data_IF_298767869863
#
_entry.id   IF_298767869863
#
_cell.length_a   1.000
_cell.length_b   1.000
_cell.length_c   1.000
_cell.angle_alpha   90.00
_cell.angle_beta   90.00
_cell.angle_gamma   90.00
#
_symmetry.space_group_name_H-M   'P 1'
#
loop_
_entity.id
_entity.type
_entity.pdbx_description
1 polymer ?
#
# COMPACT_ATOMS: atom_id res chain seq x y z
N UNK A 1 -0.78 22.35 -18.25
CA UNK A 1 -0.21 20.91 -18.33
C UNK A 1 -0.50 21.12 -20.34
N UNK A 2 0.10 19.88 -20.84
CA UNK A 2 -0.38 19.71 -22.01
C UNK A 2 -1.49 18.69 -21.72
N UNK A 3 -2.11 18.32 -22.73
CA UNK A 3 -3.32 17.21 -22.43
C UNK A 3 -2.54 15.76 -22.76
N UNK A 4 -1.40 15.49 -23.34
CA UNK A 4 -0.71 14.38 -23.15
C UNK A 4 -0.16 14.10 -21.92
N UNK A 5 0.21 14.98 -21.24
CA UNK A 5 0.80 14.49 -19.38
C UNK A 5 -0.73 14.31 -18.47
N UNK A 6 -1.58 15.38 -18.91
CA UNK A 6 -2.78 14.74 -18.51
C UNK A 6 -3.17 13.74 -18.24
N UNK A 7 -3.76 12.91 -19.76
CA UNK A 7 -3.93 11.78 -20.03
C UNK A 7 -3.31 10.55 -19.62
N UNK A 8 -1.38 10.57 -19.76
CA UNK A 8 -0.72 9.73 -18.55
C UNK A 8 -1.33 9.37 -17.15
N UNK A 9 -1.47 10.44 -16.78
CA UNK A 9 -1.83 10.29 -14.90
C UNK A 9 -3.13 10.13 -14.37
N UNK A 10 -4.00 10.30 -15.56
CA UNK A 10 -5.71 10.34 -15.50
C UNK A 10 -6.31 8.99 -14.95
N UNK A 11 -7.11 9.45 -13.84
CA UNK A 11 -7.23 8.33 -13.13
C UNK A 11 -8.90 8.26 -13.17
N UNK A 12 -9.99 9.42 -14.19
CA UNK A 12 -11.15 9.29 -13.92
C UNK A 12 -11.91 7.90 -14.59
N UNK A 13 -12.95 7.45 -13.96
CA UNK A 13 -13.37 5.79 -14.02
C UNK A 13 -12.56 5.04 -13.59
N UNK A 14 -11.34 5.09 -13.06
CA UNK A 14 -11.54 3.90 -12.32
C UNK A 14 -11.83 4.09 -11.04
N UNK A 15 -11.95 2.78 -10.57
CA UNK A 15 -11.68 2.36 -8.90
C UNK A 15 -10.94 1.83 -8.52
N UNK A 16 -10.47 2.44 -7.02
CA UNK A 16 -8.99 1.97 -6.20
C UNK A 16 -9.78 1.49 -5.20
N UNK A 17 -8.99 0.38 -4.53
CA UNK A 17 -9.28 -0.20 -3.33
C UNK A 17 -7.91 -0.10 -2.55
N UNK A 18 -7.89 0.79 -1.15
CA UNK A 18 -6.63 0.70 -0.83
C UNK A 18 -7.28 0.21 0.55
N UNK A 19 -6.20 -1.15 1.68
CA UNK A 19 -6.01 -1.58 2.40
C UNK A 19 -5.34 -0.40 3.62
N UNK A 20 -5.66 -0.17 4.61
CA UNK A 20 -5.02 0.25 5.33
C UNK A 20 -5.11 1.41 5.06
N UNK A 21 -6.57 2.18 4.66
CA UNK A 21 -6.50 3.35 4.35
C UNK A 21 -7.14 4.49 5.17
N UNK A 22 -7.24 4.22 6.63
CA UNK A 22 -8.06 4.53 7.63
C UNK A 22 -6.89 5.97 8.57
N UNK A 23 -5.59 5.71 7.68
CA UNK A 23 -4.43 6.24 8.32
C UNK A 23 -3.30 6.28 7.45
N UNK A 24 -2.08 7.05 7.78
CA UNK A 24 -0.91 6.99 7.30
C UNK A 24 -0.35 6.71 5.89
N UNK A 25 0.48 6.40 5.70
CA UNK A 25 0.49 6.08 3.75
C UNK A 25 -0.87 5.51 3.19
N UNK A 26 -1.65 4.90 3.85
CA UNK A 26 -3.06 4.72 3.01
C UNK A 26 -3.80 5.31 2.98
N UNK A 27 -3.86 6.31 3.65
CA UNK A 27 -4.92 7.18 3.71
C UNK A 27 -4.16 8.36 2.53
N UNK A 28 -2.97 8.75 2.90
CA UNK A 28 -2.27 10.05 1.85
C UNK A 28 -2.37 9.23 0.07
N UNK A 29 -2.11 8.00 0.38
CA UNK A 29 -2.23 7.33 -1.33
C UNK A 29 -3.89 7.56 -1.59
N UNK A 30 -4.88 6.94 -1.06
CA UNK A 30 -6.26 7.16 -1.24
C UNK A 30 -6.75 8.93 -1.35
N UNK A 31 -6.15 9.26 -1.29
CA UNK A 31 -6.19 11.22 -1.23
C UNK A 31 -5.38 11.27 -2.40
N UNK A 32 -4.50 10.88 -2.50
CA UNK A 32 -3.53 11.25 -4.07
C UNK A 32 -4.05 10.34 -5.27
N UNK A 33 -4.97 8.86 -4.86
CA UNK A 33 -5.52 8.93 -6.16
C UNK A 33 -7.16 9.63 -6.18
N UNK A 34 -7.51 9.83 -5.05
CA UNK A 34 -8.60 10.27 -5.34
C UNK A 34 -8.56 11.96 -5.98
N UNK A 35 -7.52 12.16 -5.63
CA UNK A 35 -7.59 13.83 -6.88
C UNK A 35 -6.84 13.38 -7.96
N UNK A 36 -6.16 12.57 -8.38
CA UNK A 36 -6.06 12.19 -9.32
C UNK A 36 -7.36 11.83 -10.66
N UNK A 37 -8.57 11.74 -10.05
CA UNK A 37 -9.59 11.29 -10.74
C UNK A 37 -10.55 10.07 -10.01
N UNK A 38 -9.58 9.17 -9.33
CA UNK A 38 -10.09 7.74 -9.02
C UNK A 38 -11.22 7.91 -8.09
N UNK A 39 -12.40 6.97 -8.27
CA UNK A 39 -13.37 6.57 -7.05
C UNK A 39 -12.43 5.85 -6.16
N UNK A 40 -12.42 6.05 -5.24
CA UNK A 40 -11.90 5.00 -3.69
C UNK A 40 -12.82 4.44 -2.81
N UNK A 41 -12.54 3.30 -2.35
CA UNK A 41 -12.97 2.77 -1.78
C UNK A 41 -11.26 2.38 -0.73
N UNK A 42 -11.63 2.55 0.99
CA UNK A 42 -10.80 2.36 1.42
C UNK A 42 -11.33 1.70 2.72
N UNK A 43 -10.07 0.84 2.99
CA UNK A 43 -10.75 -0.61 4.14
C UNK A 43 -9.57 -0.45 5.25
N UNK A 44 -10.49 -0.66 6.01
CA UNK A 44 -9.40 -0.57 7.52
C UNK A 44 -10.29 -1.42 8.87
N UNK A 45 -9.20 -1.98 9.70
CA UNK A 45 -9.77 -2.95 10.51
C UNK A 45 -10.75 -1.68 12.03
N UNK A 46 -10.65 -0.84 11.78
CA UNK A 46 -10.99 0.23 12.85
C UNK A 46 -11.98 1.54 12.17
N UNK A 47 -13.96 1.13 12.59
CA UNK A 47 -14.80 1.75 12.09
C UNK A 47 -14.11 3.40 12.29
N UNK A 48 -14.68 4.06 13.33
CA UNK A 48 -14.12 5.55 13.62
C UNK A 48 -12.93 6.19 12.52
N UNK A 49 -12.13 5.76 12.94
CA UNK A 49 -10.93 6.64 11.93
C UNK A 49 -11.07 6.19 10.36
N UNK A 50 -11.55 5.35 10.28
CA UNK A 50 -11.98 4.62 8.93
C UNK A 50 -12.82 5.80 8.50
N UNK A 51 -14.15 6.03 8.73
CA UNK A 51 -15.63 7.07 8.94
C UNK A 51 -14.87 8.18 8.97
N UNK A 52 -14.17 8.60 9.63
CA UNK A 52 -13.53 10.13 9.31
C UNK A 52 -12.56 10.63 8.40
N UNK A 53 -12.01 9.35 7.84
CA UNK A 53 -11.00 9.64 6.40
C UNK A 53 -11.91 9.68 5.96
N UNK A 54 -12.66 8.52 5.67
CA UNK A 54 -13.69 8.72 4.06
C UNK A 54 -14.37 9.87 4.21
N UNK A 55 -14.60 10.56 5.45
CA UNK A 55 -15.83 12.28 5.05
C UNK A 55 -14.84 13.08 4.82
N UNK A 56 -13.12 13.14 5.41
CA UNK A 56 -11.72 14.40 4.79
C UNK A 56 -11.70 14.01 3.30
N UNK A 57 -12.58 12.89 2.63
CA UNK A 57 -11.49 12.55 1.25
C UNK A 57 -13.44 13.18 1.07
N UNK A 58 -14.34 13.02 0.97
CA UNK A 58 -15.65 13.23 0.22
C UNK A 58 -15.40 14.91 0.41
N UNK A 59 -14.98 15.50 1.44
CA UNK A 59 -14.90 17.15 1.98
C UNK A 59 -14.04 17.57 1.11
N UNK A 60 -13.22 16.80 0.19
CA UNK A 60 -12.25 17.46 -0.67
C UNK A 60 -12.50 16.86 -2.51
N UNK A 61 -14.05 16.48 -2.26
CA UNK A 61 -14.81 16.48 -3.43
C UNK A 61 -14.81 14.80 -4.29
N UNK A 62 -13.67 13.95 -3.22
CA UNK A 62 -13.42 12.22 -4.01
C UNK A 62 -14.46 11.27 -3.56
N UNK A 63 -15.11 10.85 -4.55
CA UNK A 63 -15.26 9.67 -3.98
C UNK A 63 -15.19 8.65 -3.11
N UNK A 64 -15.77 8.91 -2.02
CA UNK A 64 -14.98 7.66 -1.20
C UNK A 64 -15.88 6.90 -0.63
N UNK A 65 -15.43 5.32 -0.37
CA UNK A 65 -16.84 4.07 0.10
C UNK A 65 -15.53 3.58 0.99
N UNK A 66 -16.10 3.55 2.32
CA UNK A 66 -15.19 2.80 3.71
C UNK A 66 -15.75 1.43 3.92
N UNK A 67 -15.00 0.69 4.21
CA UNK A 67 -15.22 -1.09 4.44
C UNK A 67 -14.75 -1.58 5.35
N UNK A 68 -15.16 -1.88 6.65
CA UNK A 68 -14.32 -2.30 7.46
C UNK A 68 -13.98 -3.93 7.40
N UNK A 69 -12.69 -4.02 7.22
CA UNK A 69 -12.13 -5.62 7.53
C UNK A 69 -11.06 -5.95 8.33
N UNK A 70 -10.81 -6.57 9.02
CA UNK A 70 -9.99 -7.40 10.42
C UNK A 70 -9.01 -8.02 8.47
N UNK A 71 -7.79 -7.37 8.46
CA UNK A 71 -7.54 -8.32 7.26
C UNK A 71 -6.10 -9.64 8.21
N UNK A 72 -6.24 -10.02 9.43
CA UNK A 72 -5.26 -10.94 9.86
C UNK A 72 -6.36 -12.02 9.90
N UNK A 73 -7.46 -11.78 9.83
CA UNK A 73 -8.45 -12.71 9.27
C UNK A 73 -8.49 -12.59 7.76
N UNK A 74 -8.87 -14.13 7.10
CA UNK A 74 -7.62 -14.13 5.44
C UNK A 74 -9.24 -13.95 5.33
N UNK A 75 -10.30 -14.74 5.72
CA UNK A 75 -12.07 -14.97 5.05
C UNK A 75 -12.91 -13.56 5.17
N UNK A 76 -12.32 -12.53 6.12
CA UNK A 76 -12.63 -11.53 5.81
C UNK A 76 -11.76 -10.58 4.82
N UNK A 77 -10.86 -10.74 4.41
CA UNK A 77 -10.21 -10.18 3.16
C UNK A 77 -10.70 -10.77 1.74
N UNK A 78 -11.17 -12.21 1.84
CA UNK A 78 -11.99 -12.41 0.36
C UNK A 78 -13.33 -11.66 0.56
N UNK A 79 -13.88 -12.10 1.70
CA UNK A 79 -15.07 -11.45 1.73
C UNK A 79 -15.33 -9.81 1.76
N UNK A 80 -13.83 -8.88 1.75
CA UNK A 80 -13.98 -7.01 1.41
C UNK A 80 -13.85 -7.54 -0.59
N UNK A 81 -13.01 -8.07 -1.09
CA UNK A 81 -13.37 -8.09 -2.24
C UNK A 81 -14.27 -8.20 -3.14
N UNK A 82 -15.48 -9.30 -2.64
CA UNK A 82 -16.58 -9.87 -2.74
C UNK A 82 -17.65 -8.47 -2.64
N UNK A 83 -17.71 -7.83 -1.30
CA UNK A 83 -18.35 -6.63 -1.25
C UNK A 83 -17.96 -5.22 -1.74
N UNK A 84 -16.84 -5.06 -2.43
CA UNK A 84 -16.28 -4.14 -2.88
C UNK A 84 -16.93 -4.57 -4.38
N UNK A 85 -16.60 -5.26 -5.03
CA UNK A 85 -17.37 -5.49 -6.26
C UNK A 85 -18.65 -5.46 -6.09
N UNK A 86 -19.18 -6.02 -5.45
CA UNK A 86 -20.76 -5.67 -5.34
C UNK A 86 -21.33 -4.73 -5.25
N UNK A 87 -20.64 -3.99 -4.40
CA UNK A 87 -20.92 -2.30 -4.48
C UNK A 87 -20.37 -1.25 -5.54
N UNK A 88 -19.05 -1.15 -5.53
CA UNK A 88 -19.00 -0.09 -6.87
C UNK A 88 -19.01 -0.91 -7.99
N UNK A 89 -19.11 -2.45 -8.39
CA UNK A 89 -18.85 -3.27 -9.81
C UNK A 89 -17.74 -3.45 -10.17
N UNK A 90 -16.70 -3.17 -9.94
CA UNK A 90 -14.95 -3.33 -10.52
C UNK A 90 -13.98 -2.98 -9.35
N UNK A 91 -13.05 -3.29 -9.43
CA UNK A 91 -11.75 -2.52 -8.87
C UNK A 91 -10.34 -2.60 -10.13
N UNK A 92 -10.00 -1.39 -10.23
CA UNK A 92 -9.04 -1.15 -11.31
C UNK A 92 -7.54 -1.19 -10.68
N UNK A 93 -7.58 -0.44 -9.57
CA UNK A 93 -6.06 -0.29 -8.71
C UNK A 93 -6.82 -1.15 -7.29
N UNK A 94 -5.73 -1.69 -7.03
CA UNK A 94 -5.69 -2.56 -5.31
C UNK A 94 -4.57 -2.01 -5.06
N UNK A 95 -4.57 -1.33 -3.89
CA UNK A 95 -3.53 -0.98 -2.86
C UNK A 95 -3.31 -1.87 -1.52
N UNK A 96 -2.15 -2.40 -1.70
CA UNK A 96 -1.95 -3.24 -0.43
C UNK A 96 -1.09 -2.37 0.78
N UNK A 97 -1.73 -1.71 1.19
CA UNK A 97 -0.76 -0.46 2.52
C UNK A 97 -1.58 -1.14 4.17
N UNK A 98 -2.12 -2.22 3.96
CA UNK A 98 -2.59 -2.24 5.55
C UNK A 98 -1.03 -3.16 6.11
N UNK A 99 -0.80 -2.68 7.23
CA UNK A 99 0.28 -3.18 8.25
C UNK A 99 0.51 -3.29 9.60
N UNK A 100 1.21 -3.97 9.84
CA UNK A 100 1.26 -4.05 11.48
C UNK A 100 2.87 -4.36 11.73
N UNK A 101 3.31 -3.78 12.86
CA UNK A 101 4.83 -4.16 13.37
C UNK A 101 4.81 -4.37 14.74
N UNK A 102 4.79 -5.81 15.33
CA UNK A 102 4.26 -5.95 16.54
C UNK A 102 5.53 -5.65 17.78
N UNK A 103 6.64 -5.70 16.95
CA UNK A 103 8.11 -5.07 17.72
C UNK A 103 8.31 -6.48 18.85
N UNK A 104 8.69 -7.42 19.01
CA UNK A 104 8.52 -8.25 19.48
C UNK A 104 10.04 -8.56 19.49
N UNK A 105 10.71 -8.88 21.12
CA UNK A 105 12.07 -9.76 21.43
C UNK A 105 11.85 -10.53 20.38
N UNK A 106 12.96 -11.16 19.58
CA UNK A 106 13.07 -12.28 18.77
C UNK A 106 12.50 -13.72 19.93
N UNK A 107 12.78 -14.02 21.30
CA UNK A 107 12.50 -14.83 21.97
C UNK A 107 11.28 -14.83 22.77
N UNK A 108 10.78 -13.95 22.05
CA UNK A 108 9.06 -13.81 22.81
C UNK A 108 8.58 -13.47 21.99
N UNK A 109 8.89 -13.57 20.24
CA UNK A 109 7.50 -14.02 19.25
C UNK A 109 6.39 -15.56 19.49
N UNK A 110 5.55 -15.08 19.90
CA UNK A 110 4.80 -16.12 19.30
C UNK A 110 4.34 -16.80 18.55
N UNK A 111 3.73 -18.31 18.23
CA UNK A 111 3.31 -18.62 16.43
C UNK A 111 1.76 -18.20 16.22
N UNK A 112 0.95 -17.25 17.39
CA UNK A 112 -0.39 -15.97 16.85
C UNK A 112 0.54 -15.25 16.33
N UNK A 113 1.37 -14.35 16.71
CA UNK A 113 1.80 -12.66 16.39
C UNK A 113 2.67 -13.06 15.27
N UNK A 114 3.63 -13.90 15.09
CA UNK A 114 3.98 -14.45 13.66
C UNK A 114 2.98 -14.59 12.85
N UNK A 115 2.08 -15.38 12.92
CA UNK A 115 0.97 -15.47 12.03
C UNK A 115 0.13 -14.46 11.74
N UNK A 116 -0.15 -13.48 12.17
CA UNK A 116 -0.67 -12.60 12.39
C UNK A 116 -0.38 -11.42 11.30
N UNK A 117 0.99 -11.16 11.47
CA UNK A 117 2.19 -10.43 10.75
C UNK A 117 1.85 -10.56 9.38
N UNK A 118 2.15 -11.81 8.98
CA UNK A 118 2.20 -12.77 8.11
C UNK A 118 0.62 -12.83 7.36
N UNK A 119 -0.05 -12.84 7.97
CA UNK A 119 -1.37 -12.58 7.34
C UNK A 119 -2.02 -11.31 6.56
N UNK A 120 -1.55 -10.36 7.37
CA UNK A 120 -1.47 -8.90 7.39
C UNK A 120 -0.57 -8.58 5.97
N UNK A 121 0.16 -8.92 5.73
CA UNK A 121 1.15 -7.74 5.23
C UNK A 121 1.46 -8.99 4.29
N UNK A 122 1.33 -10.25 3.95
CA UNK A 122 1.52 -11.20 2.58
C UNK A 122 0.36 -12.34 2.05
N UNK A 123 -0.30 -12.47 3.37
CA UNK A 123 -1.55 -13.84 3.10
C UNK A 123 -2.84 -12.89 2.19
N UNK A 124 -3.15 -12.09 2.99
CA UNK A 124 -3.73 -10.69 2.63
C UNK A 124 -3.89 -10.49 1.20
N UNK A 125 -2.73 -9.91 1.14
CA UNK A 125 -2.30 -9.21 -0.29
C UNK A 125 -2.72 -10.35 -1.77
N UNK A 126 -2.28 -11.53 -1.25
CA UNK A 126 -2.37 -12.92 -1.66
C UNK A 126 -3.26 -12.63 -2.42
N UNK A 127 -4.34 -13.18 -1.12
CA UNK A 127 -5.55 -13.24 -1.77
C UNK A 127 -6.65 -12.57 -2.22
N UNK A 128 -6.04 -11.31 -1.65
CA UNK A 128 -7.45 -9.80 -2.02
C UNK A 128 -6.80 -10.21 -4.28
N UNK A 129 -5.64 -10.05 -4.46
CA UNK A 129 -5.28 -10.01 -5.65
C UNK A 129 -5.65 -11.47 -6.11
N UNK A 130 -5.89 -12.27 -5.86
CA UNK A 130 -6.41 -13.74 -6.17
C UNK A 130 -7.98 -13.62 -6.77
N UNK A 131 -8.13 -12.78 -5.98
CA UNK A 131 -9.88 -12.33 -5.72
C UNK A 131 -10.32 -11.35 -6.97
N UNK A 132 -9.91 -10.37 -7.29
CA UNK A 132 -9.65 -9.26 -7.92
C UNK A 132 -9.33 -9.26 -9.50
N UNK A 133 -8.02 -10.15 -9.41
CA UNK A 133 -7.59 -10.45 -10.86
C UNK A 133 -8.49 -10.54 -11.78
N UNK A 134 -9.03 -11.26 -11.91
CA UNK A 134 -10.19 -11.94 -12.58
C UNK A 134 -10.37 -10.92 -13.85
N UNK A 135 -11.07 -10.31 -12.70
CA UNK A 135 -12.19 -9.34 -13.43
C UNK A 135 -11.29 -8.02 -13.73
N UNK A 136 -10.26 -7.38 -13.61
CA UNK A 136 -8.95 -7.11 -14.34
C UNK A 136 -8.56 -7.84 -15.66
N UNK A 137 -8.03 -9.02 -15.47
CA UNK A 137 -7.83 -9.14 -16.81
C UNK A 137 -9.09 -9.73 -17.86
N UNK A 138 -10.31 -9.45 -17.49
CA UNK A 138 -11.41 -9.13 -18.15
C UNK A 138 -11.62 -8.20 -19.43
N UNK A 139 -11.10 -6.97 -18.65
CA UNK A 139 -10.78 -5.36 -18.91
C UNK A 139 -9.68 -5.24 -18.79
N UNK A 140 -8.52 -5.93 -19.12
CA UNK A 140 -7.17 -6.28 -20.15
C UNK A 140 -6.74 -4.75 -19.09
N UNK A 141 -6.67 -4.55 -18.50
CA UNK A 141 -6.54 -3.32 -17.40
C UNK A 141 -6.31 -3.43 -15.84
N UNK A 142 -5.13 -3.11 -14.96
CA UNK A 142 -5.32 -3.21 -13.85
C UNK A 142 -3.97 -2.78 -13.07
N UNK A 143 -3.62 -2.30 -12.09
CA UNK A 143 -2.71 -2.23 -10.94
C UNK A 143 -2.73 -2.52 -9.98
N UNK A 144 -1.94 -2.89 -9.52
CA UNK A 144 -1.42 -3.95 -8.02
C UNK A 144 -0.66 -3.21 -7.41
N UNK A 145 -0.51 -2.29 -6.26
CA UNK A 145 0.44 -1.94 -4.98
C UNK A 145 0.70 -2.13 -4.43
N UNK A 146 1.76 -2.88 -4.17
CA UNK A 146 2.41 -3.71 -2.51
C UNK A 146 2.94 -2.88 -1.48
N UNK A 147 2.98 -1.96 -0.34
CA UNK A 147 3.90 -1.70 0.50
C UNK A 147 4.50 -2.61 0.96
N UNK A 148 6.15 -2.40 0.09
CA UNK A 148 7.37 -2.67 0.90
C UNK A 148 7.94 -2.28 2.47
N UNK A 149 9.34 -2.19 2.11
CA UNK A 149 9.97 -1.76 3.51
C UNK A 149 11.30 -1.38 3.11
N UNK A 150 11.84 -0.64 3.52
CA UNK A 150 13.12 -0.62 4.05
C UNK A 150 13.36 -2.33 4.90
N UNK A 151 12.76 -2.56 5.64
CA UNK A 151 12.82 -3.84 5.95
C UNK A 151 12.85 -5.21 4.85
N UNK A 152 12.29 -4.81 3.80
CA UNK A 152 12.40 -5.89 2.66
C UNK A 152 14.19 -6.26 2.10
N UNK A 153 14.96 -5.59 2.95
CA UNK A 153 16.31 -5.06 2.40
C UNK A 153 17.36 -5.75 3.20
N UNK A 154 16.38 -5.14 4.83
CA UNK A 154 17.42 -4.72 5.93
C UNK A 154 16.98 -5.31 6.73
N UNK A 155 17.80 -5.58 8.07
CA UNK A 155 16.88 -6.42 9.32
C UNK A 155 17.04 -4.86 10.07
N UNK A 156 16.21 -5.01 11.13
CA UNK A 156 16.08 -4.29 12.82
C UNK A 156 15.54 -4.93 13.52
N UNK A 157 16.07 -4.19 14.54
CA UNK A 157 15.84 -5.47 15.52
C UNK A 157 14.55 -5.23 16.00
N UNK A 158 13.70 -6.52 16.95
CA UNK A 158 12.28 -6.35 17.52
C UNK A 158 11.52 -7.04 16.05
N UNK A 159 11.89 -7.07 14.73
CA UNK A 159 10.93 -6.84 14.11
C UNK A 159 11.13 -7.98 12.85
N UNK A 160 11.50 -8.94 13.62
CA UNK A 160 11.57 -10.43 12.65
C UNK A 160 10.54 -10.91 11.80
N UNK A 161 9.17 -10.99 12.48
CA UNK A 161 8.36 -11.63 11.13
C UNK A 161 7.87 -10.38 10.32
N UNK A 162 8.14 -9.14 10.85
CA UNK A 162 8.08 -8.28 10.07
C UNK A 162 8.63 -8.14 8.94
N UNK A 163 9.94 -7.94 9.29
CA UNK A 163 11.09 -7.92 8.20
C UNK A 163 10.88 -9.90 6.94
N UNK A 164 10.38 -10.39 7.79
CA UNK A 164 10.12 -11.49 6.91
C UNK A 164 9.04 -11.71 5.74
N UNK A 165 8.31 -11.19 6.47
CA UNK A 165 6.65 -10.54 5.57
C UNK A 165 6.86 -9.46 4.77
N UNK A 166 7.88 -8.55 4.81
CA UNK A 166 8.07 -7.36 3.82
C UNK A 166 8.87 -8.26 2.67
N UNK A 167 9.76 -8.84 3.22
CA UNK A 167 10.70 -9.76 2.26
C UNK A 167 9.95 -10.49 1.57
N UNK A 168 9.08 -11.14 1.44
CA UNK A 168 8.01 -11.56 1.41
C UNK A 168 7.72 -11.21 0.11
N UNK A 169 6.52 -10.19 0.61
CA UNK A 169 6.40 -8.89 -0.48
C UNK A 169 6.57 -8.46 -1.68
N UNK A 170 8.16 -8.36 -1.48
CA UNK A 170 9.13 -8.24 -2.52
C UNK A 170 8.93 -9.61 -3.96
N UNK A 171 8.79 -10.48 -3.30
CA UNK A 171 8.81 -11.70 -4.38
C UNK A 171 7.43 -12.01 -4.78
N UNK A 172 6.67 -11.69 -3.53
CA UNK A 172 5.19 -11.70 -4.07
C UNK A 172 4.65 -10.99 -5.36
N UNK A 173 5.22 -9.64 -5.17
CA UNK A 173 5.01 -8.63 -6.32
C UNK A 173 5.76 -9.25 -7.92
N UNK A 174 6.78 -10.00 -7.49
CA UNK A 174 7.34 -10.55 -8.61
C UNK A 174 6.49 -11.75 -9.34
N UNK A 175 5.94 -12.63 -8.31
CA UNK A 175 5.14 -13.42 -8.72
C UNK A 175 3.59 -13.29 -9.37
N UNK A 176 2.97 -12.31 -8.69
CA UNK A 176 1.69 -11.51 -9.47
C UNK A 176 2.40 -10.69 -10.75
N UNK A 177 3.10 -10.16 -10.74
CA UNK A 177 3.90 -9.64 -12.13
C UNK A 177 3.72 -10.53 -13.36
N UNK A 178 4.48 -11.72 -12.66
CA UNK A 178 4.98 -13.16 -13.72
C UNK A 178 3.39 -13.57 -14.41
N UNK A 179 2.34 -13.57 -13.33
CA UNK A 179 0.76 -14.33 -13.16
C UNK A 179 0.69 -13.68 -14.31
N UNK A 180 0.24 -12.30 -13.94
CA UNK A 180 -0.97 -11.79 -14.69
C UNK A 180 -0.28 -9.85 -15.57
N UNK A 181 0.35 -9.78 -15.66
CA UNK A 181 1.40 -8.65 -16.48
C UNK A 181 1.18 -8.95 -18.21
N UNK A 182 0.81 -10.02 -18.69
CA UNK A 182 0.55 -10.88 -20.19
C UNK A 182 -0.91 -10.52 -20.30
N UNK A 183 -1.85 -10.09 -19.09
CA UNK A 183 -3.74 -9.63 -18.98
C UNK A 183 -3.42 -8.10 -18.81
N UNK A 184 -2.79 -7.77 -19.43
CA UNK A 184 -2.26 -6.37 -19.18
C UNK A 184 -2.40 -5.71 -17.58
N UNK A 185 -1.98 -6.37 -16.43
CA UNK A 185 -2.37 -6.01 -15.02
C UNK A 185 -0.61 -6.12 -14.83
N UNK A 186 -0.42 -4.52 -14.06
CA UNK A 186 1.02 -4.26 -13.81
C UNK A 186 0.85 -4.75 -11.95
N UNK A 187 2.11 -5.47 -11.30
CA UNK A 187 2.14 -5.29 -10.28
C UNK A 187 3.62 -4.95 -9.70
N UNK A 188 3.42 -3.71 -8.54
CA UNK A 188 4.48 -3.27 -8.50
C UNK A 188 4.95 -2.90 -7.04
N UNK A 189 5.94 -3.12 -5.91
CA UNK A 189 6.04 -2.19 -4.75
C UNK A 189 6.17 -1.26 -4.64
N UNK A 190 5.96 -0.33 -3.48
CA UNK A 190 6.74 0.74 -2.96
C UNK A 190 7.30 0.52 -1.66
N UNK A 191 8.85 0.28 -1.13
CA UNK A 191 9.32 0.55 -0.78
C UNK A 191 9.69 1.87 0.26
N UNK A 192 8.61 2.46 1.58
CA UNK A 192 8.80 3.78 1.88
C UNK A 192 10.63 3.24 3.11
N UNK A 193 10.96 4.60 3.09
CA UNK A 193 11.83 4.84 4.28
C UNK A 193 11.09 5.31 5.79
N UNK A 194 11.94 6.31 6.27
CA UNK A 194 10.81 6.80 7.59
C UNK A 194 10.08 7.65 7.09
N UNK A 195 8.46 7.54 7.26
CA UNK A 195 7.24 8.80 6.98
C UNK A 195 6.82 8.72 8.50
N UNK A 196 6.24 9.81 8.68
CA UNK A 196 5.45 9.97 10.33
C UNK A 196 4.09 8.85 10.25
N UNK A 197 4.20 7.67 10.55
CA UNK A 197 2.75 7.28 10.56
C UNK A 197 2.91 6.57 11.99
N UNK A 198 1.50 5.88 12.50
CA UNK A 198 1.37 5.51 13.97
C UNK A 198 2.38 4.29 13.81
N UNK A 199 3.10 3.58 12.26
CA UNK A 199 3.48 2.58 12.33
C UNK A 199 5.19 2.98 12.97
N UNK A 200 5.70 4.17 12.70
CA UNK A 200 6.61 4.94 13.11
C UNK A 200 6.99 5.54 14.19
N UNK A 201 5.80 5.69 14.83
CA UNK A 201 5.60 6.68 16.08
C UNK A 201 6.44 6.42 17.28
N UNK A 202 7.25 5.16 17.62
CA UNK A 202 8.44 5.21 18.09
C UNK A 202 9.59 5.82 17.80
N UNK A 203 9.79 6.37 16.29
CA UNK A 203 10.77 6.89 15.69
C UNK A 203 10.56 8.37 15.93
N UNK A 204 9.44 9.17 15.53
CA UNK A 204 8.77 10.08 15.32
C UNK A 204 8.40 10.72 16.81
N UNK A 205 8.84 10.40 17.55
CA UNK A 205 8.47 10.63 19.56
C UNK A 205 9.14 10.71 19.85
N UNK A 206 11.12 10.41 18.86
CA UNK A 206 12.05 10.99 19.79
C UNK A 206 13.24 11.25 18.53
N UNK A 207 13.46 12.62 18.98
CA UNK A 207 14.36 14.11 18.22
C UNK A 207 15.39 12.92 17.48
N UNK A 208 16.29 12.59 18.20
CA UNK A 208 17.19 12.03 17.87
C UNK A 208 17.26 10.82 17.14
N UNK A 209 16.32 9.92 17.19
CA UNK A 209 16.41 8.44 16.26
C UNK A 209 15.48 10.00 15.01
N UNK A 210 14.63 10.90 14.90
CA UNK A 210 14.35 11.12 13.95
C UNK A 210 16.15 12.18 12.76
N UNK A 211 16.71 12.76 14.15
CA UNK A 211 17.76 13.33 13.64
C UNK A 211 18.45 11.72 12.73
N UNK A 212 18.54 10.99 13.33
CA UNK A 212 19.45 9.88 13.41
C UNK A 212 19.47 8.95 11.74
N UNK A 213 17.73 8.89 11.53
CA UNK A 213 17.18 8.56 10.49
C UNK A 213 17.30 9.58 9.52
N UNK A 214 16.95 10.20 9.22
CA UNK A 214 17.13 11.82 8.03
C UNK A 214 19.09 11.76 8.29
N UNK A 215 20.02 11.50 8.84
CA UNK A 215 21.41 11.68 8.39
C UNK A 215 21.77 10.15 7.61
N UNK A 216 20.83 9.38 7.88
CA UNK A 216 21.32 8.08 6.95
C UNK A 216 20.36 8.02 5.49
N UNK A 217 19.64 9.17 5.48
CA UNK A 217 19.48 9.38 3.67
C UNK A 217 20.14 10.07 2.98
N UNK A 218 20.50 10.20 1.49
CA UNK A 218 20.87 10.62 0.77
C UNK A 218 20.53 12.04 0.91
N UNK A 219 19.76 12.77 0.39
CA UNK A 219 18.79 13.63 0.81
C UNK A 219 18.58 14.01 1.79
N UNK A 220 18.95 13.58 3.30
CA UNK A 220 19.17 14.33 4.63
C UNK A 220 18.38 14.63 5.52
N UNK A 221 16.96 13.82 4.74
CA UNK A 221 15.60 14.23 5.60
C UNK A 221 14.62 12.91 5.95
N UNK A 222 13.60 13.03 6.72
CA UNK A 222 13.06 11.59 6.75
C UNK A 222 11.88 12.01 5.47
N UNK A 223 11.10 10.98 5.00
CA UNK A 223 9.83 11.05 3.95
C UNK A 223 9.07 11.93 4.96
N UNK A 224 8.29 13.05 4.03
CA UNK A 224 6.90 13.45 4.48
C UNK A 224 5.67 12.49 3.77
N UNK A 225 4.60 12.90 3.94
CA UNK A 225 3.11 12.27 3.89
C UNK A 225 3.12 12.62 2.19
N UNK A 226 3.47 13.92 2.02
CA UNK A 226 3.36 14.44 0.53
C UNK A 226 4.04 13.72 -0.63
N UNK A 227 5.01 13.16 -0.01
CA UNK A 227 6.46 12.35 -1.05
C UNK A 227 5.83 11.40 -1.83
N UNK A 228 5.04 10.26 -0.82
CA UNK A 228 4.02 9.19 -1.46
C UNK A 228 3.42 9.11 -2.87
N UNK A 229 2.52 10.65 -2.94
CA UNK A 229 1.67 11.13 -3.54
C UNK A 229 2.00 10.64 -5.44
N UNK A 230 3.26 11.21 -5.79
CA UNK A 230 3.61 11.37 -7.53
C UNK A 230 3.77 10.11 -7.66
N UNK A 231 4.62 8.74 -6.75
CA UNK A 231 4.66 7.41 -6.98
C UNK A 231 3.65 6.92 -6.65
N UNK A 232 3.00 6.90 -6.04
CA UNK A 232 1.16 6.59 -5.84
C UNK A 232 0.38 6.24 -6.90
N UNK A 233 0.20 7.58 -8.04
CA UNK A 233 -0.16 7.98 -8.90
C UNK A 233 0.44 7.31 -10.13
N UNK A 234 1.77 7.79 -10.46
CA UNK A 234 2.74 7.10 -11.59
C UNK A 234 2.24 5.46 -11.53
N UNK A 235 2.13 5.01 -10.52
CA UNK A 235 2.34 3.16 -10.50
C UNK A 235 0.67 2.86 -10.30
N UNK A 236 -0.35 3.56 -10.54
CA UNK A 236 -1.99 3.28 -10.67
C UNK A 236 -1.89 3.81 -12.07
N UNK A 237 -1.29 4.67 -12.97
CA UNK A 237 -1.54 5.48 -14.18
C UNK A 237 -0.96 4.77 -15.69
N UNK A 238 -1.03 5.03 -16.24
CA UNK A 238 -0.52 4.41 -17.62
C UNK A 238 0.28 5.07 -18.09
N UNK A 239 0.84 5.50 -17.21
CA UNK A 239 2.52 6.40 -17.12
C UNK A 239 3.52 5.27 -16.93
N UNK A 240 3.05 4.27 -16.24
CA UNK A 240 4.01 3.08 -15.74
C UNK A 240 3.33 1.37 -16.45
N UNK A 241 3.18 1.73 -17.34
CA UNK A 241 2.02 0.84 -18.33
C UNK A 241 3.33 -0.65 -18.84
N UNK A 242 4.20 0.26 -18.68
CA UNK A 242 5.72 -0.99 -19.17
C UNK A 242 6.21 -1.75 -17.88
N UNK A 243 5.88 -0.91 -16.33
CA UNK A 243 6.80 -1.24 -15.37
C UNK A 243 6.13 -2.29 -14.15
N UNK A 244 6.62 -3.19 -14.19
CA UNK A 244 5.67 -4.68 -13.42
C UNK A 244 7.03 -5.23 -12.92
N UNK A 245 6.76 -6.27 -11.57
CA UNK A 245 7.58 -6.67 -10.94
C UNK A 245 8.37 -6.17 -10.14
N UNK A 246 8.33 -4.91 -9.96
CA UNK A 246 9.80 -3.70 -9.46
C UNK A 246 9.02 -3.49 -8.18
N UNK A 247 10.19 -3.42 -7.34
CA UNK A 247 10.06 -2.59 -5.95
C UNK A 247 11.17 -1.20 -5.88
N UNK A 248 10.65 0.10 -5.60
CA UNK A 248 10.71 1.28 -6.00
C UNK A 248 11.34 1.65 -4.85
N UNK A 249 12.24 1.92 -4.27
CA UNK A 249 12.58 2.45 -2.51
C UNK A 249 12.00 3.96 -2.68
N UNK A 250 11.37 4.99 -1.98
CA UNK A 250 10.49 5.94 -1.41
C UNK A 250 11.13 6.43 -0.20
N UNK A 251 12.68 6.12 0.15
CA UNK A 251 13.66 5.81 1.16
C UNK A 251 14.84 7.30 1.53
N UNK A 252 14.10 8.47 0.37
CA UNK A 252 15.50 9.09 0.45
C UNK A 252 16.87 9.01 -0.23
N UNK A 253 16.96 7.57 -0.81
CA UNK A 253 18.14 7.09 -0.65
C UNK A 253 18.62 6.34 0.48
N UNK A 254 18.28 6.03 1.50
CA UNK A 254 18.38 4.97 2.85
C UNK A 254 19.31 3.73 2.20
N UNK A 255 18.70 3.16 1.26
CA UNK A 255 19.47 1.88 1.07
C UNK A 255 20.44 2.22 -0.04
N UNK A 256 20.76 3.32 -0.59
CA UNK A 256 21.36 3.47 -1.94
C UNK A 256 22.86 3.85 -1.25
N UNK A 257 22.92 4.20 -0.04
CA UNK A 257 24.47 4.39 0.77
C UNK A 257 24.70 3.27 1.99
#
# INVERSE_FOLDING_TARGET
>A
MSQFIHQLFDLQGKTALITGGSSGLGEDIALALGLAGAEVAIAARREGPLLDTAARLIAQGIKATSFVANLSDLEQAKDLSKRVLSQLGQVDILVNAAGINLREPYGEVSPQSWQEQLNVQLAAPFFMTQALAPQMQARKWGRIINIASLQSYRAFANSAPYGAAKGGVVQLTRAIAQEWSKFGITCNAIGPGFFPTALTAPVFNNPDLVKMHAEKTAIGRNGEMKDIHGLAIFLSSDASAYITGQTIMLDGGYTAI
#
